data_IF_369667477234
#
_entry.id   IF_369667477234
#
_cell.length_a   1.000
_cell.length_b   1.000
_cell.length_c   1.000
_cell.angle_alpha   90.00
_cell.angle_beta   90.00
_cell.angle_gamma   90.00
#
_symmetry.space_group_name_H-M   'P 1'
#
loop_
_entity.id
_entity.type
_entity.pdbx_description
1 polymer ?
#
# COMPACT_ATOMS: atom_id res chain seq x y z
N UNK A 1 5.14 29.83 9.02
CA UNK A 1 4.67 28.34 9.12
C UNK A 1 5.90 27.03 8.75
N UNK A 2 6.14 26.64 9.61
CA UNK A 2 6.84 25.29 9.62
C UNK A 2 6.53 24.75 7.89
N UNK A 3 7.71 24.34 7.73
CA UNK A 3 7.85 23.58 5.75
C UNK A 3 6.74 22.30 5.91
N UNK A 4 5.85 22.43 4.95
CA UNK A 4 4.57 20.99 4.47
C UNK A 4 6.20 19.61 4.37
N UNK A 5 5.61 18.57 5.47
CA UNK A 5 5.94 17.20 4.85
C UNK A 5 6.12 17.29 3.45
N UNK A 6 5.52 17.13 2.80
CA UNK A 6 5.84 17.23 1.44
C UNK A 6 6.73 18.21 0.75
N UNK A 7 6.60 19.36 1.50
CA UNK A 7 8.24 20.48 0.79
C UNK A 7 9.37 20.24 1.27
N UNK A 8 9.31 19.53 2.39
CA UNK A 8 10.70 19.12 2.78
C UNK A 8 11.20 17.51 2.42
N UNK A 9 10.74 17.02 1.55
CA UNK A 9 10.59 15.89 0.65
C UNK A 9 11.28 15.71 -0.15
N UNK A 10 10.90 16.86 -1.48
CA UNK A 10 11.60 16.83 -2.69
C UNK A 10 11.78 18.43 -2.83
N UNK A 11 13.10 18.86 -2.98
CA UNK A 11 13.67 19.99 -3.29
C UNK A 11 14.43 20.22 -4.62
N UNK A 12 13.52 20.90 -5.92
CA UNK A 12 14.18 21.16 -7.05
C UNK A 12 15.62 21.85 -6.76
N UNK A 13 16.72 21.23 -7.24
CA UNK A 13 18.12 21.90 -7.81
C UNK A 13 17.83 22.64 -8.91
N UNK A 14 17.79 22.02 -10.03
CA UNK A 14 17.44 23.04 -11.25
C UNK A 14 16.82 22.53 -12.22
N UNK A 15 16.51 22.31 -13.88
CA UNK A 15 15.82 22.23 -14.60
C UNK A 15 15.55 20.59 -14.13
N UNK A 16 16.20 19.96 -14.02
CA UNK A 16 16.29 18.22 -14.43
C UNK A 16 16.98 17.48 -13.01
N UNK A 17 16.99 17.73 -12.02
CA UNK A 17 17.05 17.56 -10.81
C UNK A 17 16.98 17.79 -9.47
N UNK A 18 16.29 17.20 -8.59
CA UNK A 18 16.40 17.24 -7.27
C UNK A 18 16.57 16.48 -6.29
N UNK A 19 16.75 17.10 -5.12
CA UNK A 19 16.90 16.60 -3.68
C UNK A 19 15.51 15.48 -3.25
N UNK A 20 15.48 14.55 -2.92
CA UNK A 20 14.82 14.03 -2.33
C UNK A 20 15.17 13.21 -0.47
N UNK A 21 14.55 13.87 0.29
CA UNK A 21 14.87 13.73 1.61
C UNK A 21 16.10 14.45 1.97
N UNK A 22 16.57 15.25 1.29
CA UNK A 22 18.06 16.10 1.80
C UNK A 22 19.54 14.74 1.19
N UNK A 23 18.78 13.88 1.52
CA UNK A 23 20.20 12.60 0.74
C UNK A 23 20.11 12.02 -0.62
N UNK A 24 19.26 12.20 -1.24
CA UNK A 24 20.03 11.51 -2.87
C UNK A 24 19.49 12.26 -3.82
N UNK A 25 19.84 12.60 -4.56
CA UNK A 25 19.91 12.97 -6.01
C UNK A 25 18.92 12.40 -7.02
N UNK A 26 18.02 12.94 -7.36
CA UNK A 26 17.15 12.59 -8.54
C UNK A 26 17.45 13.23 -9.63
N UNK A 27 18.22 12.57 -10.97
CA UNK A 27 18.14 13.37 -11.86
C UNK A 27 17.31 12.81 -12.79
N UNK A 28 17.04 13.51 -14.03
CA UNK A 28 16.54 13.35 -15.02
C UNK A 28 17.37 13.79 -16.27
N UNK A 29 17.46 12.35 -17.52
CA UNK A 29 18.60 11.95 -18.42
C UNK A 29 18.45 11.27 -19.35
N UNK A 30 19.10 11.56 -20.59
CA UNK A 30 18.66 10.99 -21.83
C UNK A 30 18.61 9.47 -21.84
N UNK A 31 20.04 8.96 -21.17
CA UNK A 31 19.92 8.25 -20.87
C UNK A 31 20.92 7.51 -19.17
N UNK A 32 20.44 6.45 -19.06
CA UNK A 32 20.85 5.98 -17.61
C UNK A 32 22.30 5.34 -17.43
N UNK A 33 23.01 6.15 -16.47
CA UNK A 33 24.15 5.37 -15.92
C UNK A 33 24.54 3.75 -14.93
N UNK A 34 25.60 3.85 -15.52
CA UNK A 34 25.81 2.25 -15.43
C UNK A 34 25.84 2.10 -14.03
N UNK A 35 25.09 1.51 -13.01
CA UNK A 35 25.33 1.12 -11.38
C UNK A 35 23.91 1.79 -11.11
N UNK A 36 23.62 3.34 -11.71
CA UNK A 36 23.01 3.70 -10.83
C UNK A 36 21.22 2.90 -10.70
N UNK A 37 20.33 3.47 -9.65
CA UNK A 37 18.82 3.17 -9.90
C UNK A 37 18.64 3.84 -10.98
N UNK A 38 17.60 3.23 -11.92
CA UNK A 38 17.13 3.89 -13.08
C UNK A 38 15.76 3.30 -13.09
N UNK A 39 15.02 4.44 -13.67
CA UNK A 39 13.54 3.80 -14.43
C UNK A 39 13.31 4.70 -15.65
N UNK A 40 12.32 4.43 -16.28
CA UNK A 40 12.41 5.49 -17.74
C UNK A 40 10.83 6.39 -17.62
N UNK A 41 11.19 7.44 -17.60
CA UNK A 41 9.88 8.40 -17.62
C UNK A 41 8.65 8.27 -18.78
N UNK A 42 8.85 7.19 -19.45
CA UNK A 42 7.61 6.76 -20.49
C UNK A 42 7.76 7.41 -21.65
N UNK A 43 8.99 8.39 -21.76
CA UNK A 43 8.97 9.19 -23.35
C UNK A 43 10.15 9.69 -23.34
N UNK A 44 11.16 8.23 -23.40
CA UNK A 44 12.56 8.42 -24.28
C UNK A 44 13.99 8.38 -23.13
N UNK A 45 13.09 9.51 -21.76
CA UNK A 45 14.28 9.92 -20.68
C UNK A 45 14.08 8.90 -19.81
N UNK A 46 14.73 8.80 -18.96
CA UNK A 46 15.29 7.95 -17.43
C UNK A 46 15.77 8.74 -16.08
N UNK A 47 14.46 8.37 -15.26
CA UNK A 47 15.15 8.93 -14.07
C UNK A 47 16.47 8.19 -13.36
N UNK A 48 16.97 8.64 -12.61
CA UNK A 48 18.20 7.71 -12.03
C UNK A 48 18.32 8.43 -10.45
N UNK A 49 18.85 7.88 -9.30
CA UNK A 49 19.00 8.02 -8.00
C UNK A 49 20.53 7.72 -7.71
N UNK A 50 20.79 9.27 -7.13
CA UNK A 50 22.33 8.90 -6.89
C UNK A 50 22.24 9.81 -5.53
N UNK A 51 23.52 9.33 -4.57
CA UNK A 51 23.51 10.04 -2.72
C UNK A 51 24.01 11.26 -3.58
N UNK A 52 23.44 12.52 -2.97
CA UNK A 52 23.71 13.87 -3.30
C UNK A 52 25.43 14.18 -2.14
N UNK A 53 26.25 14.90 -3.35
CA UNK A 53 26.98 15.55 -3.31
C UNK A 53 27.01 16.71 -1.98
N UNK A 54 28.09 17.16 -1.01
CA UNK A 54 27.74 18.31 -0.51
C UNK A 54 28.07 19.57 -1.44
N UNK A 55 27.75 19.79 -2.45
CA UNK A 55 28.04 20.66 -3.16
C UNK A 55 26.17 20.88 -4.24
N UNK A 56 25.57 19.69 -3.82
CA UNK A 56 24.15 19.67 -4.44
C UNK A 56 23.20 20.13 -3.55
N UNK A 57 23.81 19.69 -1.82
CA UNK A 57 22.97 19.85 -0.76
C UNK A 57 23.51 21.85 -0.43
N UNK A 58 24.37 22.28 -0.63
CA UNK A 58 24.50 24.08 -1.13
C UNK A 58 23.51 24.66 -0.82
N UNK A 59 23.02 25.20 -0.31
CA UNK A 59 21.73 25.71 -0.45
C UNK A 59 22.18 27.90 -0.79
N UNK A 60 23.28 27.88 -1.27
CA UNK A 60 24.15 29.12 -1.16
C UNK A 60 24.13 29.85 -2.73
N UNK A 61 24.50 28.41 -3.50
CA UNK A 61 24.21 28.57 -4.67
C UNK A 61 22.86 28.15 -5.56
N UNK A 62 21.96 28.38 -5.05
CA UNK A 62 20.84 27.81 -5.89
C UNK A 62 19.94 29.24 -6.00
N UNK A 63 19.57 29.89 -7.06
CA UNK A 63 18.93 31.33 -6.71
C UNK A 63 17.41 30.57 -6.24
N UNK A 64 16.53 31.40 -5.22
CA UNK A 64 14.90 31.19 -5.04
C UNK A 64 14.28 31.08 -6.18
N UNK A 65 14.00 30.03 -6.32
CA UNK A 65 12.76 29.76 -7.38
C UNK A 65 11.90 29.81 -6.82
N UNK A 66 10.51 31.13 -7.83
CA UNK A 66 9.59 32.03 -7.23
C UNK A 66 8.40 30.78 -6.31
N UNK A 67 8.36 29.10 -6.55
CA UNK A 67 7.32 28.66 -5.80
C UNK A 67 8.54 27.43 -6.00
N UNK A 68 8.58 26.65 -5.01
CA UNK A 68 9.51 25.14 -5.91
C UNK A 68 8.11 24.07 -6.57
N UNK A 69 8.57 24.28 -7.99
CA UNK A 69 7.64 23.40 -8.77
C UNK A 69 7.98 21.80 -8.70
N UNK A 70 7.35 21.14 -7.56
CA UNK A 70 7.57 19.84 -7.58
C UNK A 70 6.78 19.26 -9.32
N UNK A 71 7.40 18.91 -10.43
CA UNK A 71 6.35 18.33 -11.31
C UNK A 71 5.62 17.00 -11.79
N UNK A 72 6.28 16.21 -10.10
CA UNK A 72 6.09 14.81 -10.04
C UNK A 72 4.47 15.42 -9.54
N UNK A 73 3.32 14.56 -9.88
CA UNK A 73 2.04 14.39 -9.56
C UNK A 73 1.68 13.74 -7.93
N UNK A 74 1.66 14.08 -6.80
CA UNK A 74 0.90 13.53 -5.70
C UNK A 74 -0.22 13.37 -6.20
N UNK A 75 0.15 11.91 -5.37
CA UNK A 75 -0.79 11.22 -5.73
C UNK A 75 -1.81 10.78 -5.10
N UNK A 76 -1.06 10.79 -3.22
CA UNK A 76 -2.02 10.27 -2.21
C UNK A 76 -0.72 10.90 -1.16
N UNK A 77 -1.39 11.53 -0.13
CA UNK A 77 -0.73 12.83 1.20
C UNK A 77 -1.89 12.19 2.02
N UNK A 78 -1.40 12.00 3.69
CA UNK A 78 -1.86 11.71 4.83
C UNK A 78 -1.20 12.72 5.57
N UNK A 79 -1.94 14.01 6.21
CA UNK A 79 -1.07 14.91 6.47
C UNK A 79 -1.59 14.87 8.00
N UNK A 80 -1.10 15.59 9.34
CA UNK A 80 -1.81 15.46 10.51
C UNK A 80 -2.53 14.34 11.44
N UNK A 81 -1.64 13.06 10.88
CA UNK A 81 -2.10 11.84 11.25
C UNK A 81 -0.44 11.95 12.10
N UNK A 82 -0.67 10.75 13.19
CA UNK A 82 0.57 10.35 13.85
C UNK A 82 1.82 9.56 13.03
N UNK A 83 1.20 9.83 11.91
CA UNK A 83 1.79 8.87 10.91
C UNK A 83 2.09 9.35 9.14
N UNK A 84 2.72 10.57 8.72
CA UNK A 84 2.64 11.33 7.77
C UNK A 84 2.97 10.46 6.35
N UNK A 85 2.34 10.32 5.66
CA UNK A 85 2.97 9.88 4.38
C UNK A 85 2.40 10.41 3.25
N UNK A 86 3.29 10.36 2.15
CA UNK A 86 3.16 10.89 0.89
C UNK A 86 3.65 9.93 -0.26
N UNK A 87 3.11 9.96 -1.65
CA UNK A 87 3.52 9.51 -2.62
C UNK A 87 3.35 10.19 -3.65
N UNK A 88 4.35 9.75 -4.85
CA UNK A 88 4.57 10.94 -6.17
C UNK A 88 4.64 9.78 -7.54
N UNK A 89 3.87 10.32 -8.20
CA UNK A 89 4.55 9.78 -9.84
C UNK A 89 5.32 10.22 -10.13
N UNK A 90 6.43 9.64 -10.14
CA UNK A 90 7.77 10.45 -10.88
C UNK A 90 8.19 9.71 -12.25
N UNK A 91 7.54 9.38 -13.41
CA UNK A 91 8.04 8.60 -14.59
C UNK A 91 7.12 7.43 -14.33
N UNK A 92 7.50 6.37 -14.61
CA UNK A 92 7.47 5.21 -14.86
C UNK A 92 7.74 4.44 -13.25
N UNK A 93 7.91 5.02 -12.16
CA UNK A 93 8.02 4.98 -10.63
C UNK A 93 7.16 5.39 -9.89
N UNK A 94 7.05 5.33 -8.70
CA UNK A 94 6.20 5.78 -7.55
C UNK A 94 7.42 6.30 -6.66
N UNK A 95 7.85 7.58 -5.52
CA UNK A 95 8.20 7.61 -4.58
C UNK A 95 7.21 8.08 -3.74
N UNK A 96 7.25 6.71 -2.55
CA UNK A 96 6.55 6.90 -1.22
C UNK A 96 7.41 7.16 0.02
N UNK A 97 6.95 8.00 0.43
CA UNK A 97 7.59 8.95 2.24
C UNK A 97 7.07 8.64 3.25
N UNK A 98 7.30 7.83 4.13
CA UNK A 98 6.02 7.07 5.10
C UNK A 98 7.33 7.77 6.58
N UNK A 99 6.69 8.66 7.49
CA UNK A 99 6.93 8.48 9.04
C UNK A 99 6.28 6.93 9.41
N UNK A 100 7.30 5.86 9.78
CA UNK A 100 6.50 5.22 10.37
C UNK A 100 6.13 4.88 11.53
N UNK A 101 4.86 4.79 12.20
CA UNK A 101 4.69 4.58 13.59
C UNK A 101 5.68 3.66 14.81
N UNK A 102 6.56 3.01 14.12
CA UNK A 102 7.13 1.92 14.99
C UNK A 102 8.60 1.52 13.95
N UNK A 103 9.47 1.36 14.34
CA UNK A 103 10.44 0.56 13.41
C UNK A 103 10.64 -0.47 13.47
N UNK A 104 9.93 -1.36 14.23
CA UNK A 104 9.42 -2.66 14.06
C UNK A 104 8.31 -3.14 13.34
N UNK A 105 7.36 -2.25 12.48
CA UNK A 105 7.03 -2.37 10.91
C UNK A 105 7.69 -3.28 10.08
N UNK A 106 7.29 -4.46 9.31
CA UNK A 106 7.88 -4.70 8.27
C UNK A 106 7.38 -3.98 7.11
N UNK A 107 8.58 -3.58 6.89
CA UNK A 107 8.68 -2.96 5.24
C UNK A 107 8.20 -3.21 4.29
N UNK A 108 7.41 -2.37 3.41
CA UNK A 108 6.68 -2.82 2.08
C UNK A 108 7.84 -3.57 0.99
N UNK A 109 9.04 -3.07 1.11
CA UNK A 109 10.23 -3.57 0.42
C UNK A 109 10.73 -5.08 0.96
N UNK A 110 10.72 -5.24 2.30
CA UNK A 110 10.99 -6.96 2.87
C UNK A 110 9.45 -7.57 2.22
N UNK A 111 8.31 -6.91 2.34
CA UNK A 111 6.67 -8.02 2.09
C UNK A 111 6.84 -8.01 0.47
N UNK A 112 7.33 -7.20 -0.51
CA UNK A 112 7.63 -7.23 -1.86
C UNK A 112 8.13 -7.94 -2.05
N UNK A 113 9.56 -8.18 -1.77
CA UNK A 113 10.75 -10.00 -2.11
C UNK A 113 9.81 -10.66 -1.72
N UNK A 114 9.31 -11.15 -0.41
CA UNK A 114 8.66 -12.25 -0.43
C UNK A 114 7.68 -12.38 -1.17
N UNK A 115 6.38 -11.44 -1.52
CA UNK A 115 5.20 -11.97 -2.37
C UNK A 115 5.70 -12.08 -4.00
N UNK A 116 7.29 -11.52 -4.13
CA UNK A 116 7.43 -12.00 -5.58
C UNK A 116 8.19 -13.90 -5.72
N UNK A 117 8.72 -14.34 -4.20
CA UNK A 117 9.64 -15.34 -4.46
C UNK A 117 7.76 -16.40 -4.22
N UNK A 118 7.32 -16.08 -3.28
CA UNK A 118 5.57 -16.59 -3.29
C UNK A 118 4.75 -16.57 -4.54
N UNK A 119 4.96 -15.59 -5.18
CA UNK A 119 4.44 -15.91 -6.58
C UNK A 119 5.20 -16.79 -7.80
N UNK A 120 6.37 -17.04 -7.60
CA UNK A 120 7.66 -17.59 -8.34
C UNK A 120 7.09 -19.11 -7.82
N UNK A 121 6.99 -19.15 -6.51
CA UNK A 121 6.89 -20.99 -6.09
C UNK A 121 5.75 -21.32 -6.61
N UNK A 122 4.27 -20.87 -6.09
CA UNK A 122 2.94 -20.75 -6.21
C UNK A 122 2.34 -20.31 -7.66
N UNK A 123 3.19 -20.03 -8.60
CA UNK A 123 2.85 -19.56 -10.04
C UNK A 123 1.32 -19.06 -10.29
N UNK A 124 1.51 -17.94 -9.26
CA UNK A 124 0.36 -16.74 -9.12
C UNK A 124 0.55 -16.15 -10.36
N UNK A 125 -0.98 -15.80 -10.74
CA UNK A 125 -0.86 -15.08 -12.10
C UNK A 125 -1.39 -13.43 -11.82
N UNK A 126 -0.55 -12.47 -11.16
CA UNK A 126 -1.15 -11.19 -11.25
C UNK A 126 0.40 -10.43 -11.28
N UNK A 127 0.78 -9.26 -11.43
CA UNK A 127 1.53 -7.94 -11.81
C UNK A 127 1.73 -8.09 -10.14
N UNK A 128 2.85 -7.17 -10.08
CA UNK A 128 3.16 -6.38 -8.49
C UNK A 128 3.99 -5.68 -9.09
N UNK A 129 4.46 -4.35 -8.04
CA UNK A 129 5.55 -3.76 -8.17
C UNK A 129 7.11 -4.27 -7.83
N UNK A 130 7.87 -3.79 -8.54
CA UNK A 130 9.10 -4.18 -8.08
C UNK A 130 9.83 -3.10 -7.46
N UNK A 131 10.98 -3.48 -6.46
CA UNK A 131 11.87 -2.09 -5.90
C UNK A 131 12.84 -2.08 -6.82
N UNK A 132 12.85 -0.86 -6.31
CA UNK A 132 14.14 -0.10 -7.12
C UNK A 132 15.04 0.47 -6.47
N UNK A 133 14.54 1.20 -5.30
CA UNK A 133 14.94 1.43 -3.92
C UNK A 133 14.57 1.42 -2.69
N UNK A 134 15.41 1.68 -1.59
CA UNK A 134 14.58 2.14 -0.23
C UNK A 134 15.17 2.50 0.62
N UNK A 135 15.20 3.24 1.66
CA UNK A 135 16.52 3.71 2.89
C UNK A 135 15.30 4.01 3.63
N UNK A 136 16.29 4.38 4.85
CA UNK A 136 16.05 5.14 6.22
C UNK A 136 16.24 5.96 6.75
N UNK A 137 16.34 7.34 6.83
CA UNK A 137 16.83 8.24 7.37
C UNK A 137 16.06 9.42 7.83
N UNK A 138 16.26 10.49 9.10
CA UNK A 138 15.94 11.08 9.54
C UNK A 138 14.20 10.78 9.67
N UNK A 139 14.13 9.69 10.37
CA UNK A 139 12.81 9.00 10.83
C UNK A 139 11.74 8.54 9.93
N UNK A 140 12.34 8.98 8.58
CA UNK A 140 11.44 8.36 7.12
C UNK A 140 11.81 7.17 6.44
N UNK A 141 11.12 6.32 6.23
CA UNK A 141 11.00 5.39 5.49
C UNK A 141 10.63 5.76 4.12
N UNK A 142 12.20 5.41 3.06
CA UNK A 142 11.89 5.76 1.57
C UNK A 142 11.68 4.68 0.44
N UNK A 143 10.69 4.81 -0.07
CA UNK A 143 10.48 3.60 -1.59
C UNK A 143 10.64 4.18 -2.85
N UNK A 144 11.15 3.37 -3.78
CA UNK A 144 10.48 3.74 -4.70
C UNK A 144 10.50 2.65 -5.30
N UNK A 145 9.50 2.42 -6.20
CA UNK A 145 8.98 1.34 -7.11
C UNK A 145 8.24 1.37 -8.45
N UNK A 146 8.67 0.41 -9.48
CA UNK A 146 7.83 0.78 -10.42
C UNK A 146 6.90 0.47 -10.66
N UNK A 147 6.16 1.43 -11.76
CA UNK A 147 4.72 1.71 -12.04
C UNK A 147 4.69 0.55 -12.73
N UNK A 148 3.37 -0.09 -12.26
CA UNK A 148 2.74 -1.30 -12.83
C UNK A 148 1.94 -1.09 -13.22
N UNK A 149 1.67 -1.50 -14.98
CA UNK A 149 0.46 -0.59 -16.31
C UNK A 149 -0.87 -1.28 -15.50
N UNK A 150 -1.47 -0.60 -16.10
CA UNK A 150 -3.10 -0.42 -16.13
C UNK A 150 -4.03 0.63 -15.17
N UNK A 151 -5.39 0.20 -15.09
CA UNK A 151 -6.30 0.84 -14.59
C UNK A 151 -6.63 0.39 -12.98
N UNK A 152 -6.98 1.48 -12.21
CA UNK A 152 -7.61 0.95 -10.72
C UNK A 152 -8.85 -0.13 -10.88
N UNK A 153 -8.88 -1.37 -10.67
CA UNK A 153 -10.25 -1.74 -10.50
C UNK A 153 -11.26 -0.53 -9.84
N UNK A 154 -11.11 0.06 -8.88
CA UNK A 154 -12.01 1.37 -8.94
C UNK A 154 -12.49 2.14 -9.57
N UNK A 155 -11.35 2.41 -10.70
CA UNK A 155 -11.94 3.82 -11.77
C UNK A 155 -12.69 2.91 -12.94
N UNK A 156 -12.28 1.59 -12.96
CA UNK A 156 -12.75 0.89 -13.80
C UNK A 156 -14.32 0.25 -13.19
N UNK A 157 -14.23 -0.02 -12.35
CA UNK A 157 -15.90 -0.39 -11.63
C UNK A 157 -17.06 -0.17 -12.34
N UNK A 158 -17.58 1.67 -12.53
CA UNK A 158 -18.84 2.11 -12.74
C UNK A 158 -18.56 1.79 -14.39
N UNK A 159 -17.67 1.15 -15.41
CA UNK A 159 -17.66 1.35 -16.45
C UNK A 159 -17.78 -0.66 -17.17
N UNK A 160 -17.23 -0.86 -16.40
CA UNK A 160 -17.34 -2.57 -16.80
C UNK A 160 -19.04 -2.90 -16.59
N UNK A 161 -19.03 -4.22 -17.20
CA UNK A 161 -20.61 -4.92 -17.15
C UNK A 161 -20.45 -5.97 -16.00
N UNK A 162 -21.67 -5.82 -15.41
CA UNK A 162 -22.09 -6.98 -14.49
C UNK A 162 -21.26 -8.31 -14.44
N UNK A 163 -20.84 -8.92 -15.64
CA UNK A 163 -20.03 -9.81 -15.73
C UNK A 163 -18.87 -9.65 -15.74
N UNK A 164 -18.17 -9.00 -15.97
CA UNK A 164 -17.05 -8.39 -15.65
C UNK A 164 -16.61 -8.17 -14.45
N UNK A 165 -17.84 -7.54 -13.76
CA UNK A 165 -17.64 -7.42 -12.19
C UNK A 165 -17.33 -8.36 -11.35
N UNK A 166 -18.45 -9.62 -11.75
CA UNK A 166 -18.11 -10.26 -10.87
C UNK A 166 -17.25 -11.75 -11.81
N UNK A 167 -16.30 -11.37 -12.64
CA UNK A 167 -15.10 -12.05 -13.29
C UNK A 167 -14.02 -11.72 -11.97
N UNK A 168 -13.80 -10.34 -11.68
CA UNK A 168 -12.90 -9.67 -11.05
C UNK A 168 -12.92 -10.30 -9.38
N UNK A 169 -14.32 -10.39 -9.10
CA UNK A 169 -14.52 -10.85 -7.87
C UNK A 169 -13.85 -12.11 -7.95
N UNK A 170 -14.17 -13.55 -8.57
CA UNK A 170 -14.48 -14.43 -8.84
C UNK A 170 -12.71 -14.84 -8.53
N UNK A 171 -11.20 -14.10 -9.44
CA UNK A 171 -10.50 -13.91 -9.63
C UNK A 171 -9.50 -13.51 -8.49
N UNK A 172 -10.05 -12.15 -7.79
CA UNK A 172 -9.50 -11.73 -6.41
C UNK A 172 -10.06 -12.44 -5.01
N UNK A 173 -10.99 -12.93 -4.73
CA UNK A 173 -10.94 -14.49 -4.56
C UNK A 173 -10.45 -15.75 -4.38
N UNK A 174 -10.59 -16.18 -5.54
CA UNK A 174 -9.48 -17.23 -5.70
C UNK A 174 -8.21 -16.65 -5.41
N UNK A 175 -7.31 -15.51 -5.39
CA UNK A 175 -6.30 -15.21 -5.07
C UNK A 175 -6.27 -15.33 -3.65
N UNK A 176 -6.93 -14.69 -2.62
CA UNK A 176 -7.59 -14.65 -0.85
C UNK A 176 -7.24 -16.10 -1.02
N UNK A 177 -7.87 -17.16 -1.71
CA UNK A 177 -7.58 -18.73 -1.46
C UNK A 177 -6.20 -19.47 -1.52
N UNK A 178 -5.82 -18.82 -2.34
CA UNK A 178 -4.25 -18.98 -2.70
C UNK A 178 -3.42 -18.70 -2.01
N UNK A 179 -3.20 -17.52 -1.67
CA UNK A 179 -2.54 -16.56 -0.69
C UNK A 179 -2.81 -17.30 0.99
N UNK A 180 -4.04 -17.78 1.16
CA UNK A 180 -4.19 -18.53 2.22
C UNK A 180 -3.48 -19.44 2.99
N UNK A 181 -3.42 -20.18 1.35
CA UNK A 181 -2.57 -21.52 1.52
C UNK A 181 -1.30 -21.10 2.45
N UNK A 182 -0.67 -20.20 2.17
CA UNK A 182 1.00 -19.57 2.93
C UNK A 182 0.41 -19.51 4.83
N UNK A 183 1.23 -20.52 5.59
CA UNK A 183 0.57 -20.40 6.59
C UNK A 183 1.81 -19.93 7.69
N UNK A 184 1.77 -18.89 8.93
CA UNK A 184 2.58 -18.29 9.86
C UNK A 184 2.38 -18.77 11.25
N UNK A 185 3.06 -18.78 12.34
CA UNK A 185 3.16 -19.15 13.62
C UNK A 185 2.84 -18.04 14.43
N UNK A 186 2.42 -16.93 13.99
CA UNK A 186 2.18 -15.50 14.40
C UNK A 186 1.45 -14.80 13.70
N UNK A 187 0.53 -13.83 14.03
CA UNK A 187 0.12 -12.79 13.67
C UNK A 187 1.32 -11.65 13.45
N UNK A 188 1.34 -11.43 12.41
CA UNK A 188 3.14 -10.37 12.48
C UNK A 188 3.12 -10.12 10.76
N UNK A 189 4.19 -9.50 10.21
CA UNK A 189 4.47 -9.13 9.18
C UNK A 189 5.58 -10.55 8.26
N UNK A 190 5.99 -10.47 7.04
CA UNK A 190 6.42 -11.39 6.56
C UNK A 190 8.02 -12.49 7.80
N UNK A 191 8.50 -11.12 7.88
CA UNK A 191 9.68 -11.50 8.81
C UNK A 191 9.41 -11.52 10.45
N UNK A 192 8.24 -11.37 10.82
CA UNK A 192 7.62 -11.74 12.47
C UNK A 192 7.71 -10.27 12.67
N UNK A 193 8.06 -9.17 12.29
CA UNK A 193 7.72 -7.85 12.27
C UNK A 193 6.28 -7.60 13.01
N UNK A 194 6.06 -6.20 12.88
CA UNK A 194 5.00 -5.64 13.32
C UNK A 194 4.07 -5.41 12.03
N UNK A 195 2.60 -6.00 12.53
CA UNK A 195 1.64 -5.60 11.03
C UNK A 195 0.56 -4.69 11.16
N UNK A 196 1.05 -3.69 10.16
CA UNK A 196 0.32 -2.19 10.32
C UNK A 196 -1.54 -2.31 10.02
N UNK A 197 -2.04 -3.33 10.72
CA UNK A 197 -3.66 -3.59 10.74
C UNK A 197 -4.11 -2.79 11.84
N UNK A 198 -4.59 -1.56 11.03
CA UNK A 198 -5.61 -0.56 12.19
C UNK A 198 -6.73 -0.93 12.76
N UNK A 199 -7.46 -2.25 11.74
CA UNK A 199 -8.89 -2.53 12.09
C UNK A 199 -8.50 -3.80 13.45
N UNK A 200 -7.32 -4.02 13.47
CA UNK A 200 -7.23 -4.87 14.85
C UNK A 200 -6.26 -3.87 15.77
N UNK A 201 -6.04 -3.06 15.64
CA UNK A 201 -5.54 -2.14 17.03
C UNK A 201 -7.45 -1.14 17.71
N UNK A 202 -7.54 -1.57 18.71
CA UNK A 202 -8.50 -0.85 19.71
C UNK A 202 -7.45 1.34 19.51
N UNK A 203 -8.43 1.60 19.16
CA UNK A 203 -7.89 3.08 19.60
C UNK A 203 -7.64 3.49 20.96
N UNK A 204 -6.45 3.19 21.08
CA UNK A 204 -6.18 3.51 22.76
C UNK A 204 -5.81 5.09 22.18
N UNK A 205 -5.89 5.52 23.54
CA UNK A 205 -5.34 7.34 23.49
C UNK A 205 -3.98 7.41 23.02
N UNK A 206 -3.54 6.34 23.13
CA UNK A 206 -1.63 6.50 22.52
C UNK A 206 -1.97 5.63 21.03
N UNK A 207 -0.47 5.76 20.88
CA UNK A 207 -0.51 5.39 19.22
C UNK A 207 -0.72 4.26 19.25
N UNK A 208 -1.13 3.43 17.86
CA UNK A 208 -1.77 2.08 17.63
C UNK A 208 -0.63 0.98 17.63
N UNK A 209 -0.41 0.22 18.62
CA UNK A 209 0.23 -0.83 19.07
C UNK A 209 0.06 -2.09 17.72
N UNK A 210 1.39 -2.47 16.96
CA UNK A 210 1.07 -3.10 16.05
C UNK A 210 1.97 -4.66 16.29
N UNK A 211 1.91 -4.97 18.10
CA UNK A 211 2.95 -6.18 17.86
C UNK A 211 2.11 -7.23 17.91
N UNK A 212 2.71 -8.53 17.72
CA UNK A 212 1.82 -9.84 17.20
C UNK A 212 1.33 -10.25 18.29
N UNK A 213 1.63 -9.67 19.93
CA UNK A 213 1.12 -9.68 21.27
C UNK A 213 -0.02 -9.17 21.43
N UNK A 214 0.12 -8.26 20.84
CA UNK A 214 -1.25 -7.36 21.22
C UNK A 214 -2.34 -7.26 20.20
N UNK A 215 -2.15 -7.78 18.40
CA UNK A 215 -2.84 -8.04 17.10
C UNK A 215 -3.49 -9.46 17.99
N UNK A 216 -2.75 -11.05 18.47
CA UNK A 216 -3.44 -11.80 19.00
C UNK A 216 -4.21 -11.67 19.76
N UNK A 217 -4.12 -10.75 21.39
CA UNK A 217 -4.62 -10.15 22.04
C UNK A 217 -6.24 -9.81 21.82
N UNK A 218 -6.31 -8.75 20.42
CA UNK A 218 -7.23 -8.20 20.04
C UNK A 218 -8.18 -9.29 19.36
N UNK A 219 -7.29 -10.03 18.46
CA UNK A 219 -8.06 -10.90 17.79
C UNK A 219 -8.84 -11.88 17.99
N UNK A 220 -8.74 -12.48 19.30
CA UNK A 220 -9.01 -13.25 19.87
C UNK A 220 -10.27 -12.69 20.74
N UNK A 221 -10.08 -11.15 21.25
CA UNK A 221 -10.91 -10.60 22.19
C UNK A 221 -12.38 -9.86 21.24
N UNK A 222 -12.16 -10.15 19.43
CA UNK A 222 -13.14 -10.02 18.20
C UNK A 222 -13.68 -11.41 17.75
N UNK A 223 -12.90 -11.80 18.56
CA UNK A 223 -13.89 -13.68 18.24
C UNK A 223 -13.29 -14.05 17.36
N UNK A 224 -12.24 -14.38 16.87
CA UNK A 224 -11.38 -15.15 15.75
C UNK A 224 -10.68 -16.32 16.64
N UNK A 225 -10.56 -17.34 16.02
CA UNK A 225 -9.81 -18.48 16.83
C UNK A 225 -8.67 -18.32 16.34
N UNK A 226 -7.77 -17.96 17.15
CA UNK A 226 -6.05 -18.02 16.93
C UNK A 226 -5.61 -19.21 17.82
N UNK A 227 -6.12 -20.52 17.84
CA UNK A 227 -5.37 -21.41 18.35
C UNK A 227 -4.68 -22.40 17.15
N UNK A 228 -4.96 -21.95 15.86
CA UNK A 228 -4.53 -23.07 15.28
C UNK A 228 -3.26 -22.17 14.44
N UNK A 229 -3.02 -21.92 12.84
CA UNK A 229 -2.32 -21.17 12.20
C UNK A 229 -2.55 -19.98 11.12
N UNK A 230 -2.09 -18.67 11.62
CA UNK A 230 -2.37 -17.65 10.61
C UNK A 230 -2.05 -18.01 9.40
N UNK A 231 -2.49 -17.47 8.55
CA UNK A 231 -2.92 -17.50 7.03
C UNK A 231 -1.80 -15.65 6.32
N UNK A 232 -1.54 -16.26 5.39
CA UNK A 232 -1.30 -14.49 4.34
C UNK A 232 -2.09 -14.10 3.94
N UNK A 233 -2.00 -12.90 4.23
CA UNK A 233 -3.39 -11.85 3.19
C UNK A 233 -2.97 -10.52 3.22
N UNK A 234 -3.25 -10.10 2.27
CA UNK A 234 -2.61 -8.35 1.48
C UNK A 234 -3.53 -7.73 2.90
N UNK A 235 -4.45 -7.83 3.61
CA UNK A 235 -5.22 -6.66 4.70
C UNK A 235 -5.44 -5.58 4.04
N UNK A 236 -5.53 -5.09 2.71
CA UNK A 236 -5.82 -3.92 2.14
C UNK A 236 -6.19 -3.78 0.93
N UNK A 237 -6.94 -5.18 0.60
CA UNK A 237 -7.94 -5.77 -0.66
C UNK A 237 -8.87 -4.71 -1.27
N UNK A 238 -8.65 -3.32 -0.99
CA UNK A 238 -9.71 -2.37 -1.39
C UNK A 238 -9.81 -2.52 -3.01
N UNK A 239 -10.63 -1.34 -3.85
CA UNK A 239 -10.89 -1.79 -5.41
C UNK A 239 -9.73 -0.96 -6.06
N UNK A 240 -9.38 0.18 -5.31
CA UNK A 240 -7.93 0.95 -5.86
C UNK A 240 -6.82 0.57 -5.27
N UNK A 241 -6.19 -0.77 -4.82
CA UNK A 241 -5.01 -1.46 -4.72
C UNK A 241 -5.03 -2.86 -5.63
N UNK A 242 -6.19 -2.64 -6.58
CA UNK A 242 -6.30 -4.06 -7.80
C UNK A 242 -6.08 -3.52 -9.23
N UNK A 243 -5.21 -3.29 -10.14
CA UNK A 243 -5.02 -2.76 -11.29
C UNK A 243 -5.51 -4.12 -12.13
N UNK A 244 -5.98 -3.67 -13.42
CA UNK A 244 -6.43 -4.30 -14.50
C UNK A 244 -5.43 -3.70 -15.73
N UNK A 245 -5.04 -4.58 -16.42
CA UNK A 245 -4.51 -4.26 -17.56
C UNK A 245 -5.35 -4.05 -18.68
N UNK A 246 -5.34 -2.76 -19.20
CA UNK A 246 -6.96 -2.44 -20.20
C UNK A 246 -6.69 -3.33 -21.75
N UNK A 247 -5.52 -3.88 -21.93
CA UNK A 247 -4.82 -4.81 -23.17
C UNK A 247 -5.36 -5.79 -22.93
N UNK A 248 -4.97 -6.68 -21.99
CA UNK A 248 -5.34 -8.23 -22.01
C UNK A 248 -6.26 -8.69 -20.94
N UNK A 249 -6.68 -7.48 -19.95
CA UNK A 249 -7.40 -7.86 -18.62
C UNK A 249 -6.71 -8.45 -17.75
N UNK A 250 -5.29 -8.52 -17.91
CA UNK A 250 -4.63 -9.44 -16.47
C UNK A 250 -4.83 -8.12 -15.15
N UNK A 251 -3.83 -8.79 -13.92
CA UNK A 251 -4.23 -8.47 -12.69
C UNK A 251 -3.14 -8.08 -11.84
N UNK A 252 -3.08 -7.07 -11.62
CA UNK A 252 -1.91 -6.52 -10.43
C UNK A 252 -2.77 -6.01 -9.31
N UNK A 253 -1.55 -6.77 -8.22
CA UNK A 253 -1.85 -5.80 -6.96
C UNK A 253 -0.71 -4.78 -6.37
N UNK A 254 -1.43 -3.95 -5.81
CA UNK A 254 -0.23 -2.64 -5.51
C UNK A 254 -0.32 -2.67 -3.64
N UNK A 255 0.69 -1.89 -3.08
CA UNK A 255 0.11 -1.18 -2.23
C UNK A 255 0.25 -2.58 -0.79
N UNK A 256 1.26 -3.15 -1.20
CA UNK A 256 1.94 -4.50 0.10
C UNK A 256 2.21 -4.08 1.73
N UNK A 257 2.21 -2.80 1.87
CA UNK A 257 2.13 -2.50 3.18
C UNK A 257 1.61 -3.10 4.58
N UNK A 258 0.84 -3.71 4.25
CA UNK A 258 -0.19 -3.97 5.50
C UNK A 258 -0.22 -5.45 5.51
N UNK A 259 0.25 -6.18 4.49
CA UNK A 259 0.15 -7.49 3.89
C UNK A 259 1.08 -8.32 5.25
N UNK A 260 0.45 -9.47 5.32
CA UNK A 260 1.30 -10.03 6.49
C UNK A 260 0.23 -11.56 7.16
N UNK A 261 0.54 -12.03 8.00
CA UNK A 261 -0.16 -13.24 8.71
C UNK A 261 -1.26 -13.12 9.56
N UNK A 262 -2.33 -13.39 9.37
CA UNK A 262 -3.55 -13.25 10.10
C UNK A 262 -4.55 -14.37 10.35
N UNK A 263 -5.40 -14.17 10.94
CA UNK A 263 -6.42 -15.31 11.54
C UNK A 263 -7.23 -15.76 10.64
N UNK A 264 -8.05 -16.94 9.91
CA UNK A 264 -8.44 -17.12 8.32
C UNK A 264 -10.05 -15.90 8.51
N UNK A 265 -10.66 -16.40 9.42
CA UNK A 265 -11.66 -15.03 9.54
C UNK A 265 -11.62 -13.52 9.64
N UNK A 266 -10.42 -12.93 9.45
CA UNK A 266 -9.66 -11.96 9.39
C UNK A 266 -9.74 -11.99 7.39
N UNK A 267 -9.64 -12.29 6.53
CA UNK A 267 -9.87 -12.39 5.52
C UNK A 267 -11.59 -11.78 4.85
N UNK A 268 -12.51 -12.46 5.56
CA UNK A 268 -13.64 -11.89 5.01
C UNK A 268 -14.14 -10.92 5.75
N UNK A 269 -13.53 -11.16 7.24
CA UNK A 269 -14.19 -10.25 8.36
C UNK A 269 -13.90 -8.25 7.51
N UNK A 270 -12.51 -8.33 7.32
CA UNK A 270 -12.13 -7.24 6.64
C UNK A 270 -13.01 -6.28 5.95
N UNK A 271 -13.25 -7.24 5.06
CA UNK A 271 -14.53 -6.63 3.75
C UNK A 271 -15.90 -6.32 4.49
N UNK A 272 -16.40 -6.90 5.06
CA UNK A 272 -17.76 -6.31 6.25
C UNK A 272 -17.10 -5.20 7.27
N UNK A 273 -16.22 -4.79 7.30
CA UNK A 273 -15.64 -3.54 8.37
C UNK A 273 -15.25 -2.75 8.11
N UNK A 274 -13.85 -2.97 7.40
CA UNK A 274 -13.46 -1.88 6.16
C UNK A 274 -13.91 -0.73 5.68
N UNK A 275 -13.78 0.06 5.60
CA UNK A 275 -14.29 1.67 4.57
C UNK A 275 -13.35 1.43 3.89
N UNK A 276 -12.28 1.50 3.63
CA UNK A 276 -10.94 1.18 2.20
C UNK A 276 -11.16 0.09 1.48
N UNK A 277 -12.38 -0.48 1.74
CA UNK A 277 -12.92 -1.51 0.91
C UNK A 277 -14.33 -0.98 -0.03
N UNK A 278 -14.47 0.05 0.52
CA UNK A 278 -15.88 0.74 -0.29
C UNK A 278 -15.18 1.69 -1.75
N UNK A 279 -15.95 1.49 -2.59
CA UNK A 279 -15.97 2.69 -3.60
C UNK A 279 -16.25 4.11 -3.25
N UNK A 280 -15.45 4.97 -3.77
CA UNK A 280 -15.54 6.49 -3.72
C UNK A 280 -16.79 6.18 -4.73
N UNK A 281 -17.35 7.88 -4.49
CA UNK A 281 -18.58 7.93 -4.92
C UNK A 281 -18.63 8.82 -6.34
N UNK A 282 -18.86 8.09 -7.14
CA UNK A 282 -19.09 8.55 -8.24
C UNK A 282 -19.90 9.84 -8.50
N UNK A 283 -19.92 10.63 -9.08
CA UNK A 283 -20.61 11.81 -9.58
C UNK A 283 -21.47 11.29 -10.35
N UNK A 284 -20.74 9.88 -11.28
CA UNK A 284 -21.73 10.19 -12.77
C UNK A 284 -22.57 8.81 -13.04
N UNK A 285 -22.41 8.08 -11.69
CA UNK A 285 -23.42 6.86 -11.71
C UNK A 285 -23.90 6.51 -9.96
N UNK A 286 -25.01 7.00 -9.95
CA UNK A 286 -25.86 6.82 -8.43
C UNK A 286 -26.33 6.04 -7.91
N UNK A 287 -26.35 4.90 -9.22
CA UNK A 287 -26.98 3.54 -9.56
C UNK A 287 -26.00 2.21 -8.39
N UNK A 288 -25.31 2.31 -8.37
CA UNK A 288 -24.14 1.36 -7.76
C UNK A 288 -23.89 1.92 -6.70
N UNK A 289 -23.83 1.19 -5.24
CA UNK A 289 -24.02 1.45 -4.38
C UNK A 289 -22.20 1.08 -4.22
N UNK A 290 -22.14 1.89 -2.86
CA UNK A 290 -20.32 2.28 -2.47
C UNK A 290 -20.23 0.89 -2.11
N UNK A 291 -20.60 0.08 -1.28
CA UNK A 291 -20.35 -1.23 -1.10
C UNK A 291 -20.41 -2.17 -1.60
N UNK A 292 -20.61 -1.70 -3.20
CA UNK A 292 -20.68 -2.83 -4.08
C UNK A 292 -19.93 -4.11 -4.10
N UNK A 293 -18.36 -3.28 -4.39
CA UNK A 293 -17.07 -4.17 -4.21
C UNK A 293 -17.18 -4.96 -3.23
N UNK A 294 -17.11 -4.42 -1.82
CA UNK A 294 -17.05 -5.31 -0.88
C UNK A 294 -18.23 -5.97 -0.08
N UNK A 295 -19.31 -5.98 -0.34
CA UNK A 295 -20.10 -6.87 -0.59
C UNK A 295 -20.11 -8.35 -1.91
N UNK A 296 -19.76 -7.71 -2.50
CA UNK A 296 -19.74 -9.33 -3.72
C UNK A 296 -18.06 -9.66 -3.24
N UNK A 297 -17.63 -9.27 -2.36
CA UNK A 297 -16.42 -9.93 -1.99
C UNK A 297 -16.48 -11.22 -0.94
N UNK A 298 -16.92 -10.13 -0.30
CA UNK A 298 -17.61 -10.99 1.13
C UNK A 298 -18.58 -12.06 0.75
N UNK A 299 -19.58 -11.90 -0.12
CA UNK A 299 -20.39 -13.55 -0.38
C UNK A 299 -19.15 -14.34 -1.27
N UNK A 300 -18.63 -13.90 -1.88
CA UNK A 300 -17.89 -15.29 -2.81
C UNK A 300 -17.00 -15.73 -1.67
N UNK A 301 -16.38 -14.83 -1.08
CA UNK A 301 -15.47 -15.68 0.25
C UNK A 301 -16.22 -16.61 1.05
N UNK A 302 -17.49 -16.39 1.28
CA UNK A 302 -18.27 -17.05 1.90
C UNK A 302 -18.50 -18.17 1.13
N UNK A 303 -18.69 -17.96 0.25
CA UNK A 303 -19.32 -19.85 -1.06
C UNK A 303 -17.88 -20.23 -0.76
N UNK A 304 -16.39 -19.91 -0.75
CA UNK A 304 -15.20 -20.68 -0.68
C UNK A 304 -15.13 -20.92 0.69
N UNK A 305 -15.88 -20.69 1.58
CA UNK A 305 -16.09 -21.04 3.02
C UNK A 305 -15.00 -20.84 3.82
N UNK A 306 -14.99 -19.17 3.45
CA UNK A 306 -14.17 -18.43 4.67
C UNK A 306 -14.87 -17.86 5.78
N UNK A 307 -14.66 -18.26 6.95
CA UNK A 307 -15.43 -17.55 7.97
C UNK A 307 -15.54 -16.40 8.10
N UNK A 308 -16.02 -15.26 9.12
CA UNK A 308 -16.17 -13.95 9.51
C UNK A 308 -16.62 -13.76 10.75
N UNK A 309 -16.45 -13.20 11.44
CA UNK A 309 -17.19 -12.89 13.21
C UNK A 309 -17.08 -11.31 13.00
N UNK A 310 -17.83 -10.49 11.88
CA UNK A 310 -17.98 -8.89 11.86
C UNK A 310 -19.06 -8.32 12.73
N UNK A 311 -20.03 -9.08 13.14
CA UNK A 311 -20.98 -8.60 14.34
C UNK A 311 -19.92 -8.49 15.80
N UNK A 312 -19.35 -9.84 16.07
CA UNK A 312 -18.83 -9.88 17.25
C UNK A 312 -17.42 -8.81 17.07
N UNK A 313 -16.71 -8.56 15.82
CA UNK A 313 -15.86 -7.51 16.12
C UNK A 313 -16.32 -6.08 15.81
N UNK A 314 -17.56 -5.90 15.87
CA UNK A 314 -17.90 -4.63 15.36
C UNK A 314 -18.47 -4.56 17.07
N UNK A 315 -18.89 -5.02 17.79
CA UNK A 315 -19.66 -4.82 19.25
C UNK A 315 -18.36 -4.97 20.27
N UNK A 316 -17.00 -5.64 19.79
CA UNK A 316 -15.92 -5.04 20.25
C UNK A 316 -14.82 -4.30 19.64
N UNK A 317 -15.30 -4.00 18.72
CA UNK A 317 -14.69 -2.18 18.21
C UNK A 317 -16.07 -1.17 18.89
N UNK A 318 -17.01 -1.24 18.72
CA UNK A 318 -17.85 -0.27 19.84
C UNK A 318 -18.04 -0.15 21.01
N UNK A 319 -17.99 -1.24 21.58
CA UNK A 319 -17.23 -1.30 23.22
C UNK A 319 -16.57 -0.13 23.95
N UNK A 320 -15.70 0.57 22.72
CA UNK A 320 -14.98 1.93 22.87
C UNK A 320 -16.08 3.14 23.24
N UNK A 321 -16.71 3.32 22.69
CA UNK A 321 -18.21 3.99 22.87
C UNK A 321 -18.66 4.54 24.28
N UNK A 322 -18.59 3.95 25.35
CA UNK A 322 -19.31 4.05 26.84
C UNK A 322 -18.54 3.96 28.12
N UNK A 323 -17.11 3.89 27.69
CA UNK A 323 -16.33 4.51 28.86
C UNK A 323 -15.62 5.70 28.62
#
# INVERSE_FOLDING_TARGET
>A
MAPSFTSETLRQVDADSWIIGGRLLLSHRPTPLPGDASWSDGNGHFFSISEASDHDLDLSSVQPLPQPNIPFPLVNEVVGFAHPRAAWEIGNAFLKVITPVSPQITREHVTLDTIHKMKHEMQLDFALPTVIYHGEWDDRYYLILTKVPGQTLHKMWPLIDEKARQHYVSRVARLCELLSTRQGSSISGVDGGYLPEYYLTQKEKEVSNFSPTRLLQNSRASGMDCSTTFVFYHCDLGAGNILIDTTDGSLAIIDWECAGFVPREWIRTKFRVCAGMDLEMSPSNDDIPRHDWRARMQRELEKDGFPDVAETWMEWFRCRDRE
#
